data_IF_236245212847
#
_entry.id   IF_236245212847
#
_cell.length_a   1.000
_cell.length_b   1.000
_cell.length_c   1.000
_cell.angle_alpha   90.00
_cell.angle_beta   90.00
_cell.angle_gamma   90.00
#
_symmetry.space_group_name_H-M   'P 1'
#
loop_
_entity.id
_entity.type
_entity.pdbx_description
1 polymer ?
#
# COMPACT_ATOMS: atom_id res chain seq x y z
N UNK A 1 -8.28 16.71 3.51
CA UNK A 1 -9.05 16.37 4.17
C UNK A 1 -9.37 15.04 4.45
N UNK A 2 -9.23 14.87 6.13
CA UNK A 2 -8.64 13.73 6.62
C UNK A 2 -9.47 12.29 6.23
N UNK A 3 -8.25 11.60 6.34
CA UNK A 3 -8.53 10.08 5.63
C UNK A 3 -9.55 9.28 7.05
N UNK A 4 -10.67 9.10 6.44
CA UNK A 4 -11.54 8.28 8.05
C UNK A 4 -11.05 7.25 8.35
N UNK A 5 -10.90 6.55 9.33
CA UNK A 5 -10.39 5.68 9.62
C UNK A 5 -11.72 4.83 10.26
N UNK A 6 -12.34 4.19 9.51
CA UNK A 6 -13.53 3.80 9.46
C UNK A 6 -13.83 2.14 9.50
N UNK A 7 -12.83 1.53 8.97
CA UNK A 7 -12.70 0.26 8.67
C UNK A 7 -13.30 0.10 7.04
N UNK A 8 -13.60 1.03 6.20
CA UNK A 8 -13.95 1.24 4.79
C UNK A 8 -12.80 1.39 3.88
N UNK A 9 -12.34 0.17 2.95
CA UNK A 9 -11.96 0.38 1.82
C UNK A 9 -12.27 1.22 0.83
N UNK A 10 -12.00 2.97 0.79
CA UNK A 10 -12.36 4.01 -0.19
C UNK A 10 -11.53 4.40 -0.76
N UNK A 11 -11.63 5.17 -1.63
CA UNK A 11 -10.89 6.21 -2.37
C UNK A 11 -9.46 6.89 -1.60
N UNK A 12 -10.24 7.27 -0.59
CA UNK A 12 -8.96 7.95 0.33
C UNK A 12 -7.88 6.65 0.86
N UNK A 13 -8.26 5.73 0.86
CA UNK A 13 -7.37 4.46 1.76
C UNK A 13 -6.68 3.78 0.62
N UNK A 14 -7.71 4.10 -0.46
CA UNK A 14 -6.84 3.36 -1.95
C UNK A 14 -5.64 4.30 -2.33
N UNK A 15 -6.20 5.41 -2.64
CA UNK A 15 -4.62 6.78 -2.70
C UNK A 15 -3.80 6.60 -1.75
N UNK A 16 -3.86 6.13 -0.45
CA UNK A 16 -2.80 6.35 0.61
C UNK A 16 -2.08 4.93 0.94
N UNK A 17 -2.34 3.93 -0.17
CA UNK A 17 -2.05 2.17 -0.65
C UNK A 17 -1.51 2.78 -1.51
N UNK A 18 -1.70 3.52 -2.68
CA UNK A 18 -0.92 3.98 -3.78
C UNK A 18 0.67 4.81 -3.01
N UNK A 19 0.16 5.33 -2.70
CA UNK A 19 1.24 6.42 -2.16
C UNK A 19 2.35 5.68 -1.17
N UNK A 20 2.08 4.99 -0.44
CA UNK A 20 2.89 3.41 0.25
C UNK A 20 4.12 2.84 -0.92
N UNK A 21 2.70 2.22 -1.79
CA UNK A 21 3.78 1.14 -2.51
C UNK A 21 4.56 1.92 -3.41
N UNK A 22 4.35 3.23 -3.81
CA UNK A 22 5.39 4.31 -4.98
C UNK A 22 6.21 4.60 -3.28
N UNK A 23 6.52 4.67 -2.66
CA UNK A 23 7.67 4.86 -1.49
C UNK A 23 8.12 3.74 -1.16
N UNK A 24 7.63 2.61 -1.79
CA UNK A 24 8.33 1.27 -1.25
C UNK A 24 8.53 0.33 -2.58
N UNK A 25 8.49 1.17 -3.53
CA UNK A 25 8.20 0.28 -5.29
C UNK A 25 9.55 -0.83 -5.33
N UNK A 26 10.65 -0.89 -5.06
CA UNK A 26 11.44 -1.85 -4.66
C UNK A 26 11.04 -3.11 -4.22
N UNK A 27 10.40 -3.12 -3.16
CA UNK A 27 9.99 -3.90 -2.05
C UNK A 27 8.58 -4.84 -2.57
N UNK A 28 7.93 -3.47 -3.21
CA UNK A 28 6.38 -3.93 -3.32
C UNK A 28 6.29 -4.33 -5.12
N UNK A 29 6.71 -3.47 -6.31
CA UNK A 29 6.40 -3.28 -7.38
C UNK A 29 6.96 -4.05 -8.59
N UNK A 30 8.73 -3.90 -8.11
CA UNK A 30 9.34 -4.80 -8.99
C UNK A 30 9.14 -6.25 -8.96
N UNK A 31 8.81 -6.54 -7.61
CA UNK A 31 8.87 -8.43 -7.72
C UNK A 31 7.71 -8.46 -8.31
N UNK A 32 6.70 -7.91 -8.50
CA UNK A 32 5.19 -8.15 -9.34
C UNK A 32 5.28 -7.63 -10.64
N UNK A 33 6.69 -7.04 -11.23
CA UNK A 33 7.26 -6.71 -12.29
C UNK A 33 5.94 -5.27 -12.87
N UNK A 34 5.73 -4.58 -11.90
CA UNK A 34 4.33 -3.45 -11.46
C UNK A 34 5.55 -2.25 -11.97
N UNK A 35 4.63 -1.46 -12.89
CA UNK A 35 5.73 0.05 -12.93
C UNK A 35 4.94 1.08 -11.80
N UNK A 36 3.51 0.68 -11.84
CA UNK A 36 2.80 1.77 -10.97
C UNK A 36 1.97 1.22 -9.99
N UNK A 37 1.66 1.74 -8.52
CA UNK A 37 1.17 1.31 -7.63
C UNK A 37 -0.61 1.41 -8.11
N UNK A 38 -1.29 0.24 -7.61
CA UNK A 38 -2.38 -0.20 -8.03
C UNK A 38 -3.59 -0.07 -6.95
N UNK A 39 -3.34 0.35 -5.77
CA UNK A 39 -4.00 0.90 -4.20
C UNK A 39 -4.36 -0.70 -3.95
N UNK A 40 -4.09 -1.88 -4.23
CA UNK A 40 -4.48 -3.29 -4.02
C UNK A 40 -3.16 -3.68 -2.97
N UNK A 41 -3.73 -4.30 -2.21
CA UNK A 41 -2.99 -4.39 -0.45
C UNK A 41 -2.85 -6.06 -0.78
N UNK A 42 -1.39 -6.47 -1.54
CA UNK A 42 -1.27 -8.08 -1.98
C UNK A 42 -0.16 -7.90 -1.36
N UNK A 43 0.46 -9.41 -1.18
CA UNK A 43 0.92 -10.23 -0.02
C UNK A 43 2.32 -9.18 0.02
N UNK A 44 3.03 -8.59 -1.18
CA UNK A 44 4.33 -7.68 -0.45
C UNK A 44 4.38 -6.13 0.02
N UNK A 45 2.45 -5.73 -0.36
CA UNK A 45 2.27 -4.63 0.44
C UNK A 45 1.93 -5.45 2.16
N UNK A 46 1.80 -6.34 2.06
CA UNK A 46 1.18 -6.61 3.66
C UNK A 46 2.72 -7.00 4.08
N UNK A 47 3.88 -7.64 3.85
CA UNK A 47 4.76 -8.01 4.19
C UNK A 47 5.59 -6.66 4.45
N UNK A 48 5.35 -5.41 3.87
CA UNK A 48 6.11 -4.67 3.93
C UNK A 48 5.71 -3.93 4.96
N UNK A 49 4.49 -3.67 5.18
CA UNK A 49 3.28 -2.94 6.25
C UNK A 49 4.16 -3.76 7.77
N UNK A 50 3.91 -5.61 8.03
CA UNK A 50 4.49 -5.55 9.33
C UNK A 50 5.89 -5.44 9.10
N UNK A 51 6.66 -5.31 8.12
CA UNK A 51 8.14 -5.64 8.64
C UNK A 51 8.55 -4.06 9.14
N UNK A 52 7.44 -2.87 8.97
CA UNK A 52 7.83 -1.63 9.51
C UNK A 52 6.58 -1.44 11.02
N UNK A 53 6.20 -2.10 11.05
CA UNK A 53 4.65 -1.62 11.86
C UNK A 53 3.88 -2.72 12.47
N UNK A 54 4.57 -3.90 12.04
CA UNK A 54 4.29 -5.38 12.54
C UNK A 54 4.45 -5.40 14.25
N UNK A 55 3.77 -5.77 14.99
CA UNK A 55 3.92 -6.45 16.31
C UNK A 55 4.74 -7.95 16.53
#
# INVERSE_FOLDING_TARGET
>A
SDCPINGVFGNCTKAAVMNFQQKYKYDILLPEKQTEPTGFVGPNTIKKLNELYGE
#
